data_IF_101367624423
#
_entry.id   IF_101367624423
#
_cell.length_a   1.000
_cell.length_b   1.000
_cell.length_c   1.000
_cell.angle_alpha   90.00
_cell.angle_beta   90.00
_cell.angle_gamma   90.00
#
_symmetry.space_group_name_H-M   'P 1'
#
loop_
_entity.id
_entity.type
_entity.pdbx_description
1 polymer ?
#
# COMPACT_ATOMS: atom_id res chain seq x y z
N UNK A 1 -10.43 -15.72 -4.13
CA UNK A 1 -10.48 -13.99 -3.81
C UNK A 1 -10.48 -14.03 -2.20
N UNK A 2 -9.45 -14.38 -1.59
CA UNK A 2 -9.45 -13.96 0.07
C UNK A 2 -8.47 -13.29 0.38
N UNK A 3 -7.27 -13.86 0.50
CA UNK A 3 -6.48 -12.77 0.35
C UNK A 3 -5.81 -11.91 -1.10
N UNK A 4 -5.25 -10.75 -1.09
CA UNK A 4 -4.16 -9.37 -1.82
C UNK A 4 -3.00 -9.49 -0.83
N UNK A 5 -2.01 -9.79 -1.87
CA UNK A 5 -0.71 -9.45 -1.23
C UNK A 5 0.21 -8.62 -1.96
N UNK A 6 0.61 -7.13 -1.51
CA UNK A 6 1.10 -6.28 -2.23
C UNK A 6 2.71 -6.39 -1.77
N UNK A 7 3.56 -6.59 -2.88
CA UNK A 7 5.06 -6.23 -2.49
C UNK A 7 5.04 -4.57 -3.07
N UNK A 8 5.73 -4.65 -2.09
CA UNK A 8 6.70 -2.40 -1.68
C UNK A 8 8.01 -2.33 -1.47
N UNK A 9 8.27 -1.43 -2.12
CA UNK A 9 10.22 -1.06 -1.54
C UNK A 9 9.82 0.21 -0.71
N UNK A 10 10.74 0.03 -0.11
CA UNK A 10 11.40 1.68 0.92
C UNK A 10 12.79 1.72 0.60
N UNK A 11 12.91 2.55 0.33
CA UNK A 11 14.38 3.14 0.89
C UNK A 11 14.10 5.32 0.33
N UNK A 12 14.32 5.47 1.94
CA UNK A 12 14.09 6.69 2.17
C UNK A 12 15.50 7.46 1.95
N UNK A 13 16.16 7.61 1.74
CA UNK A 13 17.61 8.10 1.05
C UNK A 13 17.08 8.23 -0.38
N UNK A 14 16.53 7.50 -1.12
CA UNK A 14 16.08 7.75 -2.63
C UNK A 14 14.52 8.31 -2.93
N UNK A 15 13.73 9.01 -1.24
CA UNK A 15 12.36 9.43 -1.51
C UNK A 15 11.21 8.59 -1.35
N UNK A 16 11.67 7.12 -1.61
CA UNK A 16 10.58 5.95 -1.54
C UNK A 16 10.41 5.90 -0.53
N UNK A 17 9.39 5.58 -0.21
CA UNK A 17 8.41 4.85 1.48
C UNK A 17 7.55 4.53 0.90
N UNK A 18 6.88 3.57 2.25
CA UNK A 18 5.87 2.22 2.00
C UNK A 18 4.82 3.03 2.17
N UNK A 19 4.10 3.34 1.28
CA UNK A 19 2.28 3.17 1.63
C UNK A 19 1.69 3.82 2.81
N UNK A 20 1.45 4.36 3.42
CA UNK A 20 0.45 5.03 4.58
C UNK A 20 -0.47 3.94 4.85
N UNK A 21 -1.11 3.08 3.97
CA UNK A 21 -2.13 2.13 4.22
C UNK A 21 -2.48 1.94 2.83
N UNK A 22 -3.24 0.66 2.81
CA UNK A 22 -3.95 -0.38 1.54
C UNK A 22 -4.97 -0.54 1.88
N UNK A 23 -5.93 -0.11 0.75
CA UNK A 23 -6.99 -0.61 0.83
C UNK A 23 -7.72 -2.08 -0.31
N UNK A 24 -8.84 -2.46 0.21
CA UNK A 24 -9.13 -3.83 -0.78
C UNK A 24 -10.62 -3.50 -0.89
N UNK A 25 -10.88 -3.22 -2.32
CA UNK A 25 -12.49 -3.11 -2.52
C UNK A 25 -13.02 -4.16 -3.85
N UNK A 26 -14.36 -4.74 -3.80
CA UNK A 26 -14.60 -5.44 -4.10
C UNK A 26 -16.19 -5.23 -5.04
N UNK A 27 -16.06 -5.69 -5.77
CA UNK A 27 -17.36 -5.50 -6.67
C UNK A 27 -17.79 -6.53 -7.79
N UNK A 28 -19.30 -7.04 -7.60
CA UNK A 28 -19.62 -7.66 -9.02
C UNK A 28 -19.91 -7.00 -10.37
N UNK A 29 -20.37 -5.89 -9.85
CA UNK A 29 -21.08 -4.94 -11.22
C UNK A 29 -19.93 -4.32 -12.11
N UNK A 30 -18.84 -3.75 -11.33
CA UNK A 30 -17.57 -3.17 -11.58
C UNK A 30 -18.22 -1.78 -11.27
N UNK A 31 -19.15 -1.11 -10.95
CA UNK A 31 -19.76 -0.06 -10.84
C UNK A 31 -19.88 -0.24 -9.46
N UNK A 32 -20.19 -0.53 -8.44
CA UNK A 32 -20.43 -0.76 -7.19
C UNK A 32 -19.89 -1.40 -6.32
N UNK A 33 -18.33 -0.55 -5.01
CA UNK A 33 -17.68 -1.34 -5.15
C UNK A 33 -18.00 -1.01 -3.45
N UNK A 34 -17.63 -2.42 -2.42
CA UNK A 34 -17.62 -1.83 -1.02
C UNK A 34 -15.97 -2.30 -0.36
N UNK A 35 -15.78 -1.77 0.70
CA UNK A 35 -14.41 -2.10 1.31
C UNK A 35 -14.62 -3.49 1.57
N UNK A 36 -13.94 -4.36 1.45
CA UNK A 36 -13.44 -5.65 2.09
C UNK A 36 -11.91 -5.75 3.22
N UNK A 37 -11.47 -5.10 2.85
CA UNK A 37 -9.71 -4.69 4.13
C UNK A 37 -9.49 -3.68 3.87
N UNK A 38 -8.92 -2.63 4.64
CA UNK A 38 -7.83 -1.89 5.09
C UNK A 38 -6.72 -2.51 6.19
N UNK A 39 -5.96 -2.11 5.77
CA UNK A 39 -4.60 -2.14 6.76
C UNK A 39 -4.30 -1.07 6.70
N UNK A 40 -3.24 -0.12 8.23
CA UNK A 40 -2.59 1.14 8.16
C UNK A 40 -1.48 0.80 8.36
N UNK A 41 -0.42 1.60 7.53
CA UNK A 41 0.65 1.32 7.78
C UNK A 41 1.52 1.98 8.73
N UNK A 42 2.41 1.44 9.51
CA UNK A 42 3.15 2.85 10.44
C UNK A 42 4.07 3.21 9.36
N UNK A 43 4.60 4.60 9.89
CA UNK A 43 5.59 5.95 9.87
C UNK A 43 6.45 5.41 9.11
N UNK A 44 7.69 5.22 8.73
CA UNK A 44 8.60 5.14 8.33
C UNK A 44 9.95 5.35 9.10
N UNK A 45 10.25 5.15 10.23
CA UNK A 45 10.94 6.16 11.12
C UNK A 45 12.55 6.11 10.57
N UNK A 46 12.81 7.48 11.50
CA UNK A 46 14.70 7.82 11.41
C UNK A 46 15.92 6.83 11.12
N UNK A 47 16.62 6.46 9.94
CA UNK A 47 17.55 5.76 10.23
C UNK A 47 17.11 4.49 9.05
N UNK A 48 15.73 4.26 8.89
CA UNK A 48 15.63 3.22 8.01
C UNK A 48 16.10 3.07 6.75
N UNK A 49 16.76 2.05 6.51
CA UNK A 49 17.74 1.53 5.70
C UNK A 49 16.44 1.09 4.23
N UNK A 50 17.26 0.11 2.99
CA UNK A 50 16.48 -0.05 2.14
C UNK A 50 15.75 -1.30 2.71
N UNK A 51 14.26 -1.43 1.99
CA UNK A 51 13.87 -2.87 2.44
C UNK A 51 12.42 -3.06 1.72
N UNK A 52 12.37 -4.64 1.00
CA UNK A 52 11.24 -5.01 0.55
C UNK A 52 10.32 -5.53 1.29
N UNK A 53 8.82 -5.30 1.05
CA UNK A 53 8.36 -6.01 2.41
C UNK A 53 6.81 -6.27 1.78
N UNK A 54 6.22 -7.16 2.23
CA UNK A 54 4.76 -8.11 1.54
C UNK A 54 4.23 -7.47 2.58
N UNK A 55 3.28 -6.54 1.99
CA UNK A 55 1.71 -6.53 2.93
C UNK A 55 0.79 -7.69 2.42
N UNK A 56 0.35 -8.19 3.67
CA UNK A 56 -1.09 -9.07 2.97
C UNK A 56 -2.20 -9.11 3.85
N UNK A 57 -3.31 -8.77 3.06
CA UNK A 57 -4.78 -8.28 3.43
C UNK A 57 -5.27 -9.52 3.23
N UNK A 58 -5.96 -10.16 4.07
CA UNK A 58 -6.70 -11.40 4.06
C UNK A 58 -7.83 -10.92 4.64
N UNK A 59 -8.76 -11.62 3.93
CA UNK A 59 -10.57 -11.20 4.26
C UNK A 59 -11.43 -11.93 4.10
N UNK A 60 -12.46 -12.04 4.46
CA UNK A 60 -13.49 -13.30 4.27
C UNK A 60 -13.52 -13.22 2.88
N UNK A 61 -14.02 -14.59 2.09
CA UNK A 61 -14.31 -14.71 0.91
C UNK A 61 -15.25 -14.33 0.15
N UNK A 62 -15.59 -13.80 -0.98
CA UNK A 62 -16.67 -13.71 -1.09
C UNK A 62 -16.55 -13.62 -3.11
N UNK A 63 -18.32 -13.71 -3.24
CA UNK A 63 -18.09 -13.92 -5.14
C UNK A 63 -17.97 -12.18 -5.30
N UNK A 64 -16.46 -12.02 -6.42
CA UNK A 64 -16.22 -10.72 -6.97
C UNK A 64 -15.71 -11.02 -7.89
N UNK A 65 -15.99 -10.22 -9.13
CA UNK A 65 -15.86 -10.08 -10.49
C UNK A 65 -14.26 -9.26 -10.79
N UNK A 66 -15.04 -8.29 -9.77
CA UNK A 66 -13.65 -6.51 -9.94
C UNK A 66 -12.89 -6.34 -8.40
N UNK A 67 -11.63 -5.82 -8.67
CA UNK A 67 -11.51 -5.61 -7.79
C UNK A 67 -10.43 -4.03 -7.64
N UNK A 68 -10.59 -3.59 -6.72
CA UNK A 68 -9.84 -1.98 -6.66
C UNK A 68 -9.03 -2.14 -5.40
N UNK A 69 -7.64 -1.93 -5.78
CA UNK A 69 -6.67 -1.68 -5.14
C UNK A 69 -6.33 -0.34 -4.98
N UNK A 70 -6.40 0.06 -3.84
CA UNK A 70 -5.96 1.69 -3.48
C UNK A 70 -4.72 1.83 -2.65
N UNK A 71 -3.72 2.62 -2.69
CA UNK A 71 -2.17 2.65 -2.03
C UNK A 71 -2.32 4.01 -1.69
N UNK A 72 -2.39 4.21 -0.29
CA UNK A 72 -2.61 5.38 0.24
C UNK A 72 -0.79 6.06 0.23
N UNK A 73 -0.58 7.11 -0.63
CA UNK A 73 0.64 7.65 -1.02
C UNK A 73 1.29 8.59 0.87
N UNK A 74 2.22 8.73 1.45
CA UNK A 74 2.83 9.75 2.12
C UNK A 74 2.99 11.23 1.95
N UNK A 75 2.98 10.97 0.03
CA UNK A 75 2.90 13.07 -0.91
C UNK A 75 3.95 13.32 -0.65
N UNK A 76 4.60 13.55 0.96
CA UNK A 76 5.52 14.30 1.06
C UNK A 76 6.57 13.59 1.85
N UNK A 77 7.63 14.03 2.24
CA UNK A 77 9.00 13.36 2.82
C UNK A 77 8.97 13.44 4.23
N UNK A 78 9.04 12.67 5.21
CA UNK A 78 8.74 13.28 6.93
C UNK A 78 9.67 14.06 7.36
N UNK A 79 9.14 14.74 8.35
CA UNK A 79 9.98 15.90 8.92
C UNK A 79 11.58 15.74 9.39
N UNK A 80 11.91 14.19 9.83
CA UNK A 80 13.31 13.55 9.53
C UNK A 80 13.70 13.62 8.64
N UNK A 81 13.23 13.70 7.31
CA UNK A 81 13.93 13.58 6.20
C UNK A 81 15.03 14.27 5.46
N UNK A 82 16.24 14.66 4.91
CA UNK A 82 16.98 15.65 4.72
C UNK A 82 16.22 16.61 3.62
N UNK A 83 15.26 16.39 3.09
CA UNK A 83 14.25 17.39 2.46
C UNK A 83 13.31 16.83 2.53
N UNK A 84 12.54 17.49 4.09
CA UNK A 84 11.19 17.63 4.70
C UNK A 84 10.24 18.62 3.58
N UNK A 85 9.00 17.90 3.77
CA UNK A 85 7.92 18.11 2.96
C UNK A 85 8.07 18.30 1.20
N UNK A 86 8.98 17.79 0.95
CA UNK A 86 9.48 17.43 -0.50
C UNK A 86 8.46 16.14 -0.78
N UNK A 87 8.15 16.13 -2.48
CA UNK A 87 7.38 15.08 -3.17
C UNK A 87 7.93 13.65 -2.88
N UNK A 88 7.38 12.93 -2.67
CA UNK A 88 7.97 11.26 -2.34
C UNK A 88 7.61 10.35 -3.06
N UNK A 89 7.93 9.32 -3.49
CA UNK A 89 7.42 8.11 -4.61
C UNK A 89 6.93 6.75 -3.33
N UNK A 90 5.65 6.15 -4.04
CA UNK A 90 5.44 4.92 -3.65
C UNK A 90 6.14 3.79 -4.85
N UNK A 91 6.52 2.26 -4.38
CA UNK A 91 7.20 1.98 -5.46
C UNK A 91 6.44 0.34 -5.01
N UNK A 92 5.69 -0.05 -5.81
CA UNK A 92 4.89 -1.35 -5.89
C UNK A 92 5.16 -1.93 -6.86
N UNK A 93 5.71 -3.45 -6.59
CA UNK A 93 6.54 -4.42 -7.48
C UNK A 93 5.24 -5.53 -8.09
N UNK A 94 4.84 -5.96 -7.02
CA UNK A 94 3.44 -7.08 -7.33
C UNK A 94 2.10 -7.07 -6.53
N UNK A 95 1.02 -7.31 -7.10
CA UNK A 95 -0.01 -7.61 -6.71
C UNK A 95 -0.52 -8.67 -7.02
N UNK A 96 -0.45 -9.90 -5.61
CA UNK A 96 -0.90 -11.26 -5.85
C UNK A 96 -2.26 -11.00 -5.65
N UNK A 97 -2.94 -12.10 -6.21
CA UNK A 97 -4.26 -12.14 -6.06
C UNK A 97 -4.64 -13.78 -5.75
N UNK A 98 -5.43 -14.20 -4.30
CA UNK A 98 -4.97 -15.37 -3.42
C UNK A 98 -6.67 -15.51 -3.38
#
# INVERSE_FOLDING_TARGET
LQEVVVSALSAPASWIFFPKGLKVWLSRDGSHYHLAREMKIPDTEPGAGTETKYFRLGFEPEPAKYLKLEAISPLENPEWHPNPGGKCWIFIDEVLLN
#
